data_IF_149597617882
#
_entry.id   IF_149597617882
#
_cell.length_a   1.000
_cell.length_b   1.000
_cell.length_c   1.000
_cell.angle_alpha   90.00
_cell.angle_beta   90.00
_cell.angle_gamma   90.00
#
_symmetry.space_group_name_H-M   'P 1'
#
loop_
_entity.id
_entity.type
_entity.pdbx_description
1 polymer ?
#
# COMPACT_ATOMS: atom_id res chain seq x y z
N UNK A 1 -6.76 -28.53 5.27
CA UNK A 1 -6.45 -28.03 3.78
C UNK A 1 -7.91 -26.80 3.84
N UNK A 2 -7.27 -25.45 4.46
CA UNK A 2 -8.79 -24.59 4.26
C UNK A 2 -7.52 -23.25 4.63
N UNK A 3 -8.15 -21.88 3.98
CA UNK A 3 -7.57 -20.86 3.94
C UNK A 3 -6.26 -20.47 2.55
N UNK A 4 -6.99 -20.74 1.75
CA UNK A 4 -6.80 -19.97 0.62
C UNK A 4 -7.77 -19.01 -0.30
N UNK A 5 -7.96 -17.98 1.46
CA UNK A 5 -8.87 -17.02 1.31
C UNK A 5 -9.23 -16.34 -0.33
N UNK A 6 -9.87 -16.17 -0.84
CA UNK A 6 -10.17 -15.19 -2.28
C UNK A 6 -9.66 -14.32 -1.88
N UNK A 7 -7.73 -14.05 -2.48
CA UNK A 7 -7.74 -12.41 -2.37
C UNK A 7 -8.33 -11.73 -3.59
N UNK A 8 -8.93 -10.79 -3.71
CA UNK A 8 -9.60 -9.91 -4.53
C UNK A 8 -8.13 -9.02 -4.65
N UNK A 9 -7.70 -9.62 -5.89
CA UNK A 9 -6.13 -9.16 -6.27
C UNK A 9 -6.80 -7.71 -6.99
N UNK A 10 -7.75 -7.54 -7.65
CA UNK A 10 -8.46 -6.07 -8.18
C UNK A 10 -8.76 -5.27 -7.10
N UNK A 11 -8.64 -3.56 -7.04
CA UNK A 11 -8.38 -2.70 -6.37
C UNK A 11 -8.04 -2.40 -4.98
N UNK A 12 -8.00 -1.24 -4.48
CA UNK A 12 -7.34 -1.23 -3.32
C UNK A 12 -8.02 -1.97 -2.05
N UNK A 13 -6.76 -2.54 -1.35
CA UNK A 13 -7.14 -3.35 -0.33
C UNK A 13 -8.10 -2.03 0.85
N UNK A 14 -8.71 -3.41 1.70
CA UNK A 14 -9.68 -2.15 2.52
C UNK A 14 -8.85 -1.69 3.70
N UNK A 15 -9.01 -0.29 4.22
CA UNK A 15 -8.81 0.56 4.90
C UNK A 15 -7.90 1.36 4.26
N UNK A 16 -7.23 1.00 3.15
CA UNK A 16 -6.39 2.07 1.93
C UNK A 16 -6.84 2.79 1.25
N UNK A 17 -6.28 3.70 1.34
CA UNK A 17 -6.42 4.96 0.50
C UNK A 17 -5.36 5.79 -0.51
N UNK A 18 -5.50 5.76 -1.90
CA UNK A 18 -4.88 6.07 -3.36
C UNK A 18 -4.83 7.59 -3.14
N UNK A 19 -4.07 8.41 -3.33
CA UNK A 19 -3.37 9.76 -3.23
C UNK A 19 -2.80 10.33 -4.35
N UNK A 20 -2.67 11.18 -4.37
CA UNK A 20 -1.85 12.31 -4.90
C UNK A 20 -1.35 13.49 -4.12
N UNK A 21 0.14 13.86 -4.35
CA UNK A 21 0.58 15.29 -3.79
C UNK A 21 1.74 16.08 -5.06
N UNK A 22 1.78 16.72 -4.20
CA UNK A 22 2.68 17.69 -5.13
C UNK A 22 3.62 18.23 -4.39
N UNK A 23 4.79 18.15 -4.34
CA UNK A 23 6.49 17.99 -3.97
C UNK A 23 7.31 19.01 -4.85
N UNK A 24 7.61 20.40 -4.99
CA UNK A 24 7.63 21.15 -6.01
C UNK A 24 7.44 20.96 -7.39
N UNK A 25 7.87 20.53 -8.64
CA UNK A 25 7.10 20.25 -9.73
C UNK A 25 6.88 18.73 -9.95
N UNK A 26 6.72 17.57 -9.02
CA UNK A 26 6.44 16.38 -8.95
C UNK A 26 5.63 16.07 -8.59
N UNK A 27 4.60 15.45 -9.14
CA UNK A 27 3.64 14.92 -8.99
C UNK A 27 3.26 13.57 -8.21
N UNK A 28 3.26 12.98 -7.36
CA UNK A 28 3.60 11.33 -6.24
C UNK A 28 2.14 10.81 -6.45
N UNK A 29 2.26 9.74 -7.02
CA UNK A 29 1.03 8.98 -6.20
C UNK A 29 1.14 8.04 -5.42
N UNK A 30 0.68 7.94 -4.62
CA UNK A 30 0.90 6.68 -3.05
C UNK A 30 -0.30 6.21 -2.78
N UNK A 31 -0.08 5.22 -2.34
CA UNK A 31 -0.98 4.50 -1.19
C UNK A 31 -1.28 4.87 0.16
N UNK A 32 -1.75 4.68 1.08
CA UNK A 32 -1.47 5.29 2.67
C UNK A 32 -2.43 4.41 3.18
N UNK A 33 -2.16 3.84 4.19
CA UNK A 33 -2.64 2.38 5.03
C UNK A 33 -3.81 2.98 6.21
N UNK A 34 -4.31 2.44 6.90
CA UNK A 34 -4.55 3.19 8.92
C UNK A 34 -3.17 3.45 9.20
N UNK A 35 -3.53 4.64 10.21
CA UNK A 35 -2.93 5.20 11.29
C UNK A 35 -2.63 4.10 12.45
N UNK A 36 -1.92 2.80 12.34
CA UNK A 36 -1.67 1.54 12.98
C UNK A 36 -0.49 1.52 13.93
N UNK A 37 0.78 2.68 13.50
CA UNK A 37 1.95 2.45 14.23
C UNK A 37 2.86 3.38 13.81
N UNK A 38 4.23 2.99 13.58
CA UNK A 38 5.26 3.47 12.77
C UNK A 38 5.29 4.09 11.89
N UNK A 39 5.59 4.92 11.38
CA UNK A 39 5.19 5.30 9.37
C UNK A 39 6.53 4.43 8.82
N UNK A 40 6.00 3.55 7.79
CA UNK A 40 6.86 2.94 7.28
C UNK A 40 6.77 3.16 5.42
N UNK A 41 7.66 3.22 4.77
CA UNK A 41 7.41 3.79 3.74
C UNK A 41 8.27 2.91 2.53
N UNK A 42 7.42 1.92 1.72
CA UNK A 42 7.58 1.15 0.39
C UNK A 42 8.34 1.89 -0.39
N UNK A 43 9.16 1.42 -1.00
CA UNK A 43 9.63 2.36 -2.46
C UNK A 43 9.83 1.36 -3.96
N UNK A 44 8.85 1.23 -4.38
CA UNK A 44 9.01 0.26 -5.83
C UNK A 44 10.23 -0.08 -6.39
N UNK A 45 10.31 -0.88 -7.20
CA UNK A 45 11.53 -1.29 -7.42
C UNK A 45 11.40 -0.60 -9.21
N UNK A 46 12.53 -0.71 -10.12
CA UNK A 46 12.41 -0.20 -11.69
C UNK A 46 11.57 -1.67 -12.55
N UNK A 47 10.66 -0.22 -13.51
CA UNK A 47 9.33 -1.03 -13.82
C UNK A 47 8.15 -1.57 -13.14
N UNK A 48 8.21 -1.55 -11.75
CA UNK A 48 7.15 -1.60 -10.52
C UNK A 48 6.37 -0.38 -10.27
N UNK A 49 5.33 -0.79 -9.78
CA UNK A 49 4.26 -0.01 -8.77
C UNK A 49 4.12 0.22 -7.64
N UNK A 50 2.94 0.34 -6.89
CA UNK A 50 2.61 -0.01 -5.57
C UNK A 50 2.17 -1.08 -5.58
N UNK A 51 1.22 -1.35 -6.37
CA UNK A 51 0.16 -2.59 -6.44
C UNK A 51 1.37 -4.36 -6.33
N UNK A 52 2.69 -4.10 -6.99
CA UNK A 52 4.04 -5.09 -6.05
C UNK A 52 3.44 -5.56 -5.24
N UNK A 53 2.71 -4.45 -3.84
CA UNK A 53 3.03 -4.50 -2.64
C UNK A 53 1.71 -5.20 -1.88
N UNK A 54 0.50 -5.29 -3.17
CA UNK A 54 -0.68 -5.53 -2.27
C UNK A 54 -0.79 -6.57 -1.44
N UNK A 55 -0.31 -7.96 -1.70
CA UNK A 55 -0.24 -9.34 -0.72
C UNK A 55 -0.14 -8.83 0.76
N UNK A 56 0.88 -7.95 0.64
CA UNK A 56 1.84 -7.73 2.17
C UNK A 56 1.23 -6.31 2.82
N UNK A 57 0.72 -5.81 2.14
CA UNK A 57 0.05 -4.47 2.57
C UNK A 57 -1.20 -4.43 3.82
N UNK A 58 -2.13 -5.57 3.47
CA UNK A 58 -2.95 -5.85 4.92
C UNK A 58 -2.02 -6.51 6.00
N UNK A 59 -0.98 -6.91 6.30
CA UNK A 59 -0.16 -7.90 7.35
C UNK A 59 0.60 -6.68 7.86
N UNK A 60 1.47 -5.71 6.84
CA UNK A 60 2.47 -4.87 7.47
C UNK A 60 1.16 -3.78 8.12
N UNK A 61 -0.14 -3.37 7.93
CA UNK A 61 -0.60 -2.46 8.57
C UNK A 61 -1.66 -2.55 9.67
N UNK A 62 -1.21 -3.60 9.77
CA UNK A 62 -1.58 -4.06 11.05
C UNK A 62 -0.93 -3.17 12.28
N UNK A 63 0.48 -3.41 12.26
CA UNK A 63 1.70 -2.34 12.78
C UNK A 63 2.03 -1.15 12.55
N UNK A 64 2.33 -0.89 11.30
CA UNK A 64 2.76 -0.18 10.82
C UNK A 64 1.45 1.36 9.98
N UNK A 65 1.79 2.37 10.19
CA UNK A 65 1.07 3.12 9.13
C UNK A 65 2.17 3.25 7.48
N UNK A 66 1.29 2.81 7.32
CA UNK A 66 1.77 2.20 5.97
C UNK A 66 1.51 3.03 4.63
N UNK A 67 2.87 3.54 4.04
CA UNK A 67 3.06 4.58 2.83
C UNK A 67 3.46 3.92 1.40
N UNK A 68 3.02 3.02 0.60
CA UNK A 68 3.99 2.81 -1.06
C UNK A 68 3.41 3.67 -2.17
#
# INVERSE_FOLDING_TARGET
>A
MDRLTKIKIAGIPAGFQELKTTINDVSLNYVVGPNNGQPLLLIPGQMESWQGYKCVLPELSKRFHVFV
#
